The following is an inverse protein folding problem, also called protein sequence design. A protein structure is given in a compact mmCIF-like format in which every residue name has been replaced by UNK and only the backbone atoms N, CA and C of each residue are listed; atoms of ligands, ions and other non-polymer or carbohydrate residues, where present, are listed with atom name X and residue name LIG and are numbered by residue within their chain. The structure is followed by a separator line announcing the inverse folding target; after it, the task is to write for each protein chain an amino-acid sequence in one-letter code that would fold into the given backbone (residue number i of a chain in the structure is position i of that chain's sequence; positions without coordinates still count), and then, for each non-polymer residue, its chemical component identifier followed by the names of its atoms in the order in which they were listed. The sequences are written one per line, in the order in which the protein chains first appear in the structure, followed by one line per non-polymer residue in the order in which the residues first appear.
data_IF_538469698685
#
_entry.id   IF_538469698685
#
_cell.length_a   1.000
_cell.length_b   1.000
_cell.length_c   1.000
_cell.angle_alpha   90.00
_cell.angle_beta   90.00
_cell.angle_gamma   90.00
#
_symmetry.space_group_name_H-M   'P 1'
#
loop_
_entity.id
_entity.type
_entity.pdbx_description
1 polymer ?
#
# COMPACT_ATOMS: atom_id res chain seq x y z
N UNK A 1 23.02 17.58 -54.38
CA UNK A 1 22.98 16.28 -55.02
C UNK A 1 22.08 15.48 -54.33
N UNK A 2 20.74 16.03 -54.11
CA UNK A 2 19.63 15.30 -53.06
C UNK A 2 19.04 13.91 -53.58
N UNK A 3 18.97 12.64 -53.67
CA UNK A 3 18.11 11.71 -54.14
C UNK A 3 17.24 11.18 -53.43
N UNK A 4 15.53 11.61 -52.83
CA UNK A 4 14.66 11.17 -52.44
C UNK A 4 14.22 9.71 -53.42
N UNK A 5 14.26 8.75 -52.60
CA UNK A 5 13.25 7.13 -53.35
C UNK A 5 11.92 6.94 -52.63
N UNK A 6 10.99 7.31 -53.67
CA UNK A 6 9.90 7.16 -53.16
C UNK A 6 9.19 5.34 -53.78
N UNK A 7 9.25 5.19 -53.03
CA UNK A 7 8.70 3.65 -52.87
C UNK A 7 7.35 3.54 -53.07
N UNK A 8 6.33 3.40 -53.97
CA UNK A 8 4.71 3.49 -53.91
C UNK A 8 4.03 2.00 -53.81
N UNK A 9 2.79 2.07 -52.79
CA UNK A 9 1.83 1.07 -52.76
C UNK A 9 1.40 0.88 -54.19
N UNK A 10 1.50 -0.63 -54.51
CA UNK A 10 0.91 -1.05 -55.21
C UNK A 10 0.93 -2.53 -55.10
N UNK A 11 0.32 -3.40 -54.43
CA UNK A 11 -1.27 -3.54 -54.91
C UNK A 11 -1.72 -4.81 -54.34
N UNK A 12 -3.00 -4.50 -53.91
CA UNK A 12 -3.43 -6.52 -52.64
C UNK A 12 -3.40 -6.98 -54.21
N UNK A 13 -4.00 -8.11 -54.39
CA UNK A 13 -4.86 -9.61 -54.47
C UNK A 13 -3.99 -10.34 -55.99
N UNK A 14 -3.34 -11.31 -54.93
CA UNK A 14 -2.85 -12.38 -55.95
C UNK A 14 -2.59 -13.57 -54.99
N UNK A 15 -3.42 -14.55 -54.50
CA UNK A 15 -4.00 -15.63 -55.12
C UNK A 15 -3.73 -16.60 -54.57
N UNK A 16 -4.63 -17.28 -53.73
CA UNK A 16 -4.54 -18.89 -53.38
C UNK A 16 -3.54 -19.74 -54.07
N UNK A 17 -3.53 -20.76 -53.55
CA UNK A 17 -3.00 -22.09 -53.81
C UNK A 17 -1.71 -22.23 -54.61
N UNK A 18 -0.31 -22.73 -53.75
CA UNK A 18 0.21 -24.15 -54.40
C UNK A 18 0.41 -24.83 -53.04
N UNK A 19 -0.16 -26.05 -53.04
CA UNK A 19 0.21 -27.28 -52.09
C UNK A 19 2.07 -27.82 -52.05
N UNK A 20 1.86 -28.32 -50.91
CA UNK A 20 2.98 -29.33 -50.82
C UNK A 20 4.33 -29.94 -51.58
N UNK A 21 5.21 -29.35 -50.99
CA UNK A 21 6.44 -30.43 -51.18
C UNK A 21 7.74 -29.28 -50.47
N UNK A 22 8.23 -29.17 -49.18
CA UNK A 22 8.93 -30.82 -49.33
C UNK A 22 9.12 -30.90 -47.57
N UNK A 23 8.55 -31.83 -46.51
CA UNK A 23 9.05 -32.30 -45.74
C UNK A 23 10.12 -33.73 -45.94
N UNK A 24 11.59 -32.93 -45.79
CA UNK A 24 12.54 -34.10 -46.17
C UNK A 24 13.64 -33.51 -45.35
N UNK A 25 13.91 -33.48 -44.09
CA UNK A 25 14.91 -34.12 -43.08
C UNK A 25 15.26 -34.83 -41.81
N UNK A 26 14.80 -35.76 -42.20
CA UNK A 26 15.14 -36.77 -41.34
C UNK A 26 16.88 -37.07 -41.26
N UNK A 27 17.70 -35.84 -40.59
CA UNK A 27 18.75 -36.45 -40.45
C UNK A 27 18.59 -36.70 -38.46
N UNK A 28 18.70 -38.10 -37.92
CA UNK A 28 19.56 -38.48 -36.69
C UNK A 28 20.38 -37.97 -36.53
N UNK A 29 20.04 -37.19 -35.78
CA UNK A 29 21.51 -36.94 -34.56
C UNK A 29 21.55 -37.61 -32.98
N UNK A 30 22.39 -38.48 -32.95
CA UNK A 30 22.35 -39.05 -31.83
C UNK A 30 22.08 -38.29 -30.49
N UNK A 31 21.63 -38.87 -29.27
CA UNK A 31 21.07 -38.70 -28.09
C UNK A 31 22.21 -38.53 -27.39
N UNK A 32 23.06 -37.08 -27.71
CA UNK A 32 23.76 -36.58 -26.36
C UNK A 32 22.96 -36.04 -25.50
N UNK A 33 22.51 -36.97 -24.31
CA UNK A 33 21.56 -36.30 -23.45
C UNK A 33 22.31 -34.89 -22.95
N UNK A 34 22.01 -34.16 -23.53
CA UNK A 34 21.43 -32.49 -22.72
C UNK A 34 20.45 -32.95 -21.45
N UNK A 35 21.25 -33.56 -19.92
CA UNK A 35 20.29 -32.98 -18.87
C UNK A 35 19.89 -31.69 -19.33
N UNK A 36 19.07 -31.59 -19.86
CA UNK A 36 17.80 -30.30 -19.56
C UNK A 36 17.56 -30.20 -17.71
N UNK A 37 18.11 -28.88 -17.29
CA UNK A 37 18.54 -29.05 -15.90
C UNK A 37 16.81 -28.94 -15.74
N UNK A 38 16.98 -29.98 -14.44
CA UNK A 38 15.98 -30.37 -14.08
C UNK A 38 14.67 -28.71 -13.34
N UNK A 39 13.67 -28.62 -13.68
CA UNK A 39 12.83 -27.58 -12.81
C UNK A 39 12.79 -27.89 -11.70
N UNK A 40 13.21 -27.11 -10.67
CA UNK A 40 13.18 -27.28 -9.40
C UNK A 40 11.97 -26.99 -9.14
N UNK A 41 11.78 -28.08 -7.65
CA UNK A 41 10.37 -28.35 -7.51
C UNK A 41 9.76 -27.63 -6.93
N UNK A 42 8.50 -27.02 -6.77
CA UNK A 42 7.78 -26.02 -6.06
C UNK A 42 8.21 -25.80 -4.61
N UNK A 43 8.20 -26.70 -3.75
CA UNK A 43 8.37 -26.97 -2.14
C UNK A 43 10.40 -26.62 -2.19
N UNK A 44 11.14 -26.96 -3.20
CA UNK A 44 12.28 -26.67 -2.80
C UNK A 44 12.56 -25.10 -3.24
N UNK A 45 12.00 -24.66 -4.26
CA UNK A 45 11.93 -22.96 -4.08
C UNK A 45 11.52 -22.30 -3.16
N UNK A 46 10.23 -22.91 -2.62
CA UNK A 46 9.18 -22.31 -1.60
C UNK A 46 10.08 -22.04 -0.45
N UNK A 47 10.87 -23.13 -0.22
CA UNK A 47 11.95 -23.50 1.04
C UNK A 47 12.81 -22.77 1.23
N UNK A 48 13.74 -22.81 -0.49
CA UNK A 48 14.63 -21.56 0.01
C UNK A 48 14.52 -20.42 -0.08
N UNK A 49 13.05 -19.64 -0.72
CA UNK A 49 12.74 -18.74 -0.15
C UNK A 49 12.73 -18.05 0.61
N UNK A 50 12.03 -19.07 1.48
CA UNK A 50 11.56 -18.72 3.22
C UNK A 50 12.68 -18.53 4.07
N UNK A 51 13.99 -19.71 3.44
CA UNK A 51 15.47 -19.33 4.36
C UNK A 51 15.75 -18.46 4.24
N UNK A 52 16.08 -17.67 3.00
CA UNK A 52 16.87 -16.45 2.73
C UNK A 52 15.95 -15.32 3.34
N UNK A 53 14.74 -15.21 3.37
CA UNK A 53 13.82 -14.28 3.77
C UNK A 53 14.01 -14.45 5.66
N UNK A 54 13.89 -15.72 6.40
CA UNK A 54 14.17 -15.33 7.61
C UNK A 54 15.63 -15.33 8.04
N UNK A 55 16.44 -15.41 7.07
CA UNK A 55 18.00 -14.79 7.51
C UNK A 55 18.37 -13.01 6.39
N UNK A 56 17.28 -13.04 6.91
CA UNK A 56 17.09 -11.17 6.58
C UNK A 56 17.11 -10.96 5.05
N UNK A 57 17.55 -11.79 3.95
CA UNK A 57 17.47 -12.07 2.19
C UNK A 57 16.40 -11.58 1.81
N UNK A 58 15.67 -10.57 2.09
CA UNK A 58 14.58 -10.44 1.73
C UNK A 58 14.47 -10.51 0.26
N UNK A 59 15.44 -9.72 -1.23
CA UNK A 59 15.33 -9.47 -2.24
C UNK A 59 15.23 -10.96 -2.76
N UNK A 60 16.40 -11.90 -2.05
CA UNK A 60 17.17 -13.11 -3.11
C UNK A 60 15.40 -14.00 -2.69
N UNK A 61 15.13 -14.30 -1.60
CA UNK A 61 13.70 -14.39 -1.44
C UNK A 61 12.88 -14.37 -2.43
N UNK A 62 11.93 -12.82 -2.40
CA UNK A 62 11.27 -12.94 -3.48
C UNK A 62 11.94 -12.99 -5.15
N UNK A 63 13.32 -13.19 -5.04
CA UNK A 63 13.73 -13.51 -6.34
C UNK A 63 13.47 -15.09 -6.69
N UNK A 64 13.89 -16.10 -5.58
CA UNK A 64 13.12 -17.41 -5.53
C UNK A 64 11.51 -17.58 -5.78
N UNK A 65 10.41 -16.75 -5.06
CA UNK A 65 9.41 -16.84 -5.35
C UNK A 65 8.83 -16.37 -6.61
N UNK A 66 9.48 -15.59 -7.32
CA UNK A 66 9.47 -15.08 -8.46
C UNK A 66 9.67 -16.23 -9.79
N UNK A 67 10.94 -17.04 -9.26
CA UNK A 67 10.65 -18.17 -10.00
C UNK A 67 9.70 -19.03 -9.92
N UNK A 68 9.38 -19.38 -8.61
CA UNK A 68 8.43 -20.37 -8.49
C UNK A 68 6.81 -19.78 -8.91
N UNK A 69 6.77 -18.69 -9.33
CA UNK A 69 5.47 -18.08 -9.84
C UNK A 69 5.61 -18.41 -11.05
N UNK A 70 6.81 -18.34 -11.92
CA UNK A 70 7.16 -18.55 -13.42
C UNK A 70 7.01 -20.19 -13.49
N UNK A 71 7.38 -20.70 -12.76
CA UNK A 71 7.23 -22.52 -12.92
C UNK A 71 6.10 -22.78 -12.78
N UNK A 72 5.28 -22.36 -11.70
CA UNK A 72 3.86 -22.75 -11.47
C UNK A 72 3.04 -21.54 -11.10
N UNK A 73 2.21 -21.47 -12.58
CA UNK A 73 1.86 -20.01 -12.47
C UNK A 73 0.37 -19.99 -11.98
N UNK A 74 -0.26 -21.32 -11.64
CA UNK A 74 -1.43 -21.40 -11.10
C UNK A 74 -1.67 -21.54 -10.06
N UNK A 75 -0.09 -21.61 -8.51
CA UNK A 75 -0.53 -21.47 -7.84
C UNK A 75 0.10 -19.96 -6.48
N UNK A 76 -0.76 -19.99 -6.02
CA UNK A 76 -1.01 -18.46 -5.55
C UNK A 76 0.19 -18.17 -4.57
N UNK A 77 0.82 -18.91 -3.86
CA UNK A 77 1.36 -19.66 -2.38
C UNK A 77 2.58 -18.41 -3.22
N UNK A 78 3.71 -17.98 -4.06
CA UNK A 78 4.56 -17.25 -3.95
C UNK A 78 4.60 -16.52 -4.18
N UNK A 79 3.13 -15.78 -4.81
CA UNK A 79 2.47 -14.60 -4.65
C UNK A 79 1.93 -13.60 -3.25
N UNK A 80 1.42 -14.72 -2.66
CA UNK A 80 1.11 -14.31 -0.90
C UNK A 80 2.53 -13.87 -0.52
N UNK A 81 3.97 -14.89 -0.74
CA UNK A 81 5.03 -14.90 0.21
C UNK A 81 5.72 -12.91 -0.34
N UNK A 82 5.74 -13.33 -1.48
CA UNK A 82 6.03 -11.79 -2.01
C UNK A 82 5.28 -10.67 -1.51
N UNK A 83 3.68 -11.07 -1.57
CA UNK A 83 2.78 -9.68 -1.06
C UNK A 83 3.10 -8.99 0.44
N UNK A 84 3.47 -10.31 1.19
CA UNK A 84 3.53 -9.90 2.66
C UNK A 84 5.31 -9.57 2.63
N UNK A 85 5.65 -10.37 2.48
CA UNK A 85 7.11 -9.52 2.28
C UNK A 85 7.46 -8.12 2.10
N UNK A 86 6.68 -7.43 1.22
CA UNK A 86 6.36 -6.01 0.32
C UNK A 86 5.74 -5.06 1.34
N UNK A 87 4.47 -5.57 1.39
CA UNK A 87 4.10 -5.14 2.65
C UNK A 87 4.31 -5.08 3.81
N UNK A 88 5.15 -5.36 4.40
CA UNK A 88 6.34 -5.80 5.71
C UNK A 88 7.40 -4.94 5.71
N UNK A 89 7.70 -4.80 4.40
CA UNK A 89 9.09 -3.52 4.08
C UNK A 89 8.59 -2.03 3.41
N UNK A 90 7.36 -1.67 3.97
CA UNK A 90 6.72 -0.74 3.52
C UNK A 90 6.83 -0.29 2.42
N UNK A 91 6.69 -1.08 1.31
CA UNK A 91 6.44 -1.46 -0.44
C UNK A 91 5.24 -1.83 -0.87
N UNK A 92 4.89 -0.31 -0.37
CA UNK A 92 2.82 -0.87 -0.43
C UNK A 92 2.32 -0.96 -2.00
N UNK A 93 2.32 -0.13 -2.62
CA UNK A 93 2.72 -0.18 -4.28
C UNK A 93 3.05 -2.01 -4.97
N UNK A 94 4.05 -2.30 -4.26
CA UNK A 94 4.63 -4.18 -4.83
C UNK A 94 3.56 -4.69 -4.01
N UNK A 95 3.20 -4.69 -3.26
CA UNK A 95 2.26 -5.39 -2.46
C UNK A 95 1.12 -5.93 -2.90
N UNK A 96 0.46 -4.39 -3.45
CA UNK A 96 -0.83 -4.33 -3.98
C UNK A 96 -0.86 -5.23 -5.30
N UNK A 97 0.03 -4.93 -6.05
CA UNK A 97 0.23 -5.46 -7.10
C UNK A 97 0.23 -7.49 -6.95
N UNK A 98 0.98 -7.64 -6.11
CA UNK A 98 1.49 -9.36 -5.74
C UNK A 98 0.03 -9.82 -5.15
N UNK A 99 -0.44 -8.94 -3.67
CA UNK A 99 -1.79 -9.53 -3.43
C UNK A 99 -2.86 -9.69 -5.10
N UNK A 100 -2.77 -8.91 -5.58
CA UNK A 100 -3.54 -9.19 -6.82
C UNK A 100 -3.65 -10.21 -7.81
N UNK A 101 -2.02 -10.45 -7.90
CA UNK A 101 -2.01 -11.52 -8.40
C UNK A 101 -2.46 -13.20 -7.54
N UNK A 102 -2.57 -12.71 -6.24
CA UNK A 102 -3.29 -13.86 -5.25
C UNK A 102 -4.32 -13.88 -5.55
N UNK A 103 -5.48 -12.69 -5.69
CA UNK A 103 -6.88 -13.29 -5.99
C UNK A 103 -6.87 -13.21 -7.46
N UNK A 104 -6.16 -13.28 -8.40
CA UNK A 104 -6.76 -13.46 -9.82
C UNK A 104 -6.97 -15.13 -9.89
N UNK A 105 -6.33 -16.15 -8.34
CA UNK A 105 -5.89 -17.23 -8.19
C UNK A 105 -7.02 -18.10 -7.25
N UNK A 106 -7.11 -16.98 -6.19
CA UNK A 106 -7.87 -17.18 -5.41
C UNK A 106 -8.79 -15.50 -4.57
N UNK A 107 -9.91 -15.63 -5.22
CA UNK A 107 -10.79 -14.70 -5.50
C UNK A 107 -11.16 -14.00 -3.86
N UNK A 108 -11.67 -15.10 -2.97
CA UNK A 108 -12.00 -14.97 -1.67
C UNK A 108 -10.22 -15.00 -0.30
N UNK A 109 -9.17 -14.46 -1.18
CA UNK A 109 -7.93 -15.01 -0.09
C UNK A 109 -8.24 -13.70 0.82
N UNK A 110 -8.87 -13.92 2.17
CA UNK A 110 -8.80 -12.56 3.31
C UNK A 110 -7.12 -12.14 3.30
N UNK A 111 -6.35 -12.86 3.18
CA UNK A 111 -5.00 -11.89 3.64
C UNK A 111 -4.73 -11.27 2.53
N UNK A 112 -5.10 -11.54 1.10
CA UNK A 112 -4.48 -10.65 -0.09
C UNK A 112 -5.47 -9.28 0.15
N UNK A 113 -6.51 -9.22 0.83
CA UNK A 113 -7.77 -8.28 0.22
C UNK A 113 -7.24 -7.56 1.63
N UNK A 114 -6.57 -7.91 2.84
CA UNK A 114 -5.92 -6.96 4.00
C UNK A 114 -5.01 -6.80 3.51
N UNK A 115 -3.97 -7.14 2.98
CA UNK A 115 -2.58 -6.46 2.54
C UNK A 115 -3.48 -5.52 1.23
N UNK A 116 -3.97 -5.38 0.29
CA UNK A 116 -4.64 -4.41 -0.74
C UNK A 116 -5.16 -3.25 0.55
N UNK A 117 -6.13 -3.25 0.84
CA UNK A 117 -6.54 -2.74 1.75
C UNK A 117 -6.25 -1.59 2.58
N UNK A 118 -4.66 -2.55 3.60
CA UNK A 118 -4.18 -1.77 4.55
C UNK A 118 -3.23 -0.93 3.44
N UNK A 119 -2.84 -1.31 2.68
CA UNK A 119 -1.10 -0.70 1.82
C UNK A 119 -2.13 1.19 0.81
N UNK A 120 -3.26 0.40 0.77
CA UNK A 120 -3.94 1.30 0.05
C UNK A 120 -4.47 2.39 0.86
N UNK A 121 -4.37 2.60 2.08
CA UNK A 121 -4.85 3.34 2.81
C UNK A 121 -3.46 4.06 3.55
N UNK A 122 -2.25 3.15 3.81
CA UNK A 122 -1.01 3.86 3.83
C UNK A 122 -0.47 4.71 2.97
N UNK A 123 -0.41 4.05 1.75
CA UNK A 123 0.05 5.23 0.44
C UNK A 123 -0.98 6.05 0.24
N UNK A 124 -2.25 5.96 0.20
CA UNK A 124 -2.79 7.77 -0.21
C UNK A 124 -2.77 8.43 1.41
N UNK A 125 -2.21 8.23 2.45
CA UNK A 125 -2.52 8.83 3.56
C UNK A 125 -0.66 9.57 3.70
N UNK A 126 -0.15 8.87 2.75
CA UNK A 126 1.55 8.97 2.81
C UNK A 126 1.42 10.34 1.58
N UNK A 127 0.87 10.01 0.69
CA UNK A 127 0.33 10.64 -0.29
C UNK A 127 -0.31 12.06 -0.04
N UNK A 128 -0.87 12.28 0.47
CA UNK A 128 -1.87 13.32 1.11
C UNK A 128 -0.92 14.35 2.17
N UNK A 129 -0.19 13.61 2.82
CA UNK A 129 0.88 14.05 4.00
C UNK A 129 2.05 14.60 2.96
N UNK A 130 2.53 13.96 1.75
CA UNK A 130 3.38 14.81 0.73
C UNK A 130 3.08 16.37 0.49
N UNK A 131 1.29 15.73 -0.14
CA UNK A 131 0.60 17.42 -0.50
C UNK A 131 0.37 18.22 0.37
N UNK A 132 0.63 17.57 2.10
CA UNK A 132 -0.02 18.83 3.21
C UNK A 132 1.54 19.81 2.80
N UNK A 133 2.74 19.08 2.58
CA UNK A 133 3.74 19.54 3.27
C UNK A 133 4.74 20.38 2.64
N UNK A 134 3.93 20.50 1.17
CA UNK A 134 4.08 20.82 0.04
C UNK A 134 3.33 22.33 0.12
N UNK A 135 2.42 22.55 0.78
CA UNK A 135 1.15 23.40 0.61
C UNK A 135 0.04 23.07 -0.72
N UNK A 136 0.56 22.11 -1.64
CA UNK A 136 -0.50 21.35 -2.08
C UNK A 136 -1.84 20.81 -1.87
N UNK A 137 -2.15 20.57 -1.40
CA UNK A 137 -3.53 20.23 -0.61
C UNK A 137 -4.53 21.27 -0.82
N UNK A 138 -4.90 21.65 -2.15
CA UNK A 138 -6.05 22.67 -2.41
C UNK A 138 -7.27 22.28 -3.41
N UNK A 139 -8.07 22.74 -3.52
CA UNK A 139 -9.06 22.60 -4.71
C UNK A 139 -9.90 21.14 -4.12
N UNK A 140 -10.35 20.21 -5.50
CA UNK A 140 -10.75 19.34 -5.60
C UNK A 140 -9.96 18.38 -4.63
N UNK A 141 -8.57 18.15 -4.68
CA UNK A 141 -7.75 16.98 -3.84
C UNK A 141 -8.43 17.25 -2.63
N UNK A 142 -8.41 18.42 -1.94
CA UNK A 142 -8.68 18.24 -0.14
C UNK A 142 -10.71 17.77 -0.46
N UNK A 143 -11.35 18.04 -1.02
CA UNK A 143 -12.68 17.47 -1.37
C UNK A 143 -12.42 16.23 -0.80
N UNK A 144 -11.97 15.72 -2.17
CA UNK A 144 -11.46 14.18 -2.20
C UNK A 144 -10.93 13.57 -0.60
N UNK A 145 -9.95 14.23 -0.53
CA UNK A 145 -9.62 13.76 1.11
C UNK A 145 -10.43 13.76 2.37
N UNK A 146 -11.45 14.44 2.35
CA UNK A 146 -12.07 14.95 2.93
C UNK A 146 -13.63 13.71 3.06
N UNK A 147 -14.03 13.63 1.69
CA UNK A 147 -15.03 12.47 1.14
C UNK A 147 -14.46 11.35 1.70
N UNK A 148 -13.00 10.79 1.44
CA UNK A 148 -12.60 9.37 1.89
C UNK A 148 -12.39 9.75 3.07
N UNK A 149 -11.99 10.33 3.60
CA UNK A 149 -12.47 10.23 5.53
C UNK A 149 -13.61 10.44 5.82
N UNK A 150 -14.97 10.97 5.49
CA UNK A 150 -16.17 10.44 6.38
C UNK A 150 -16.45 9.53 5.59
N UNK A 151 -16.31 8.74 4.49
CA UNK A 151 -16.63 7.38 3.69
C UNK A 151 -15.51 6.55 5.00
N UNK A 152 -14.40 6.38 5.50
CA UNK A 152 -14.13 5.79 6.34
C UNK A 152 -14.48 5.57 7.80
N UNK A 153 -14.79 6.47 8.19
CA UNK A 153 -15.84 7.02 9.49
C UNK A 153 -16.94 6.37 9.56
N UNK A 154 -17.48 6.30 8.67
CA UNK A 154 -18.92 5.83 8.21
C UNK A 154 -18.72 4.27 8.18
N UNK A 155 -17.99 3.49 7.61
CA UNK A 155 -17.41 2.64 6.95
C UNK A 155 -17.13 1.34 8.94
N UNK A 156 -16.38 2.65 9.63
CA UNK A 156 -15.78 2.01 10.93
C UNK A 156 -17.24 2.10 11.76
N UNK A 157 -18.22 2.73 11.88
CA UNK A 157 -19.50 2.91 12.44
C UNK A 157 -18.75 4.01 13.46
N UNK A 158 -17.72 5.19 13.31
CA UNK A 158 -17.45 5.83 14.14
C UNK A 158 -18.22 7.60 13.90
N UNK A 159 -19.13 7.39 14.03
CA UNK A 159 -20.10 8.85 13.15
C UNK A 159 -19.89 9.79 13.94
N UNK A 160 -19.21 10.00 15.39
CA UNK A 160 -19.27 10.76 16.46
C UNK A 160 -17.84 11.34 16.61
N UNK A 161 -17.55 12.87 16.84
CA UNK A 161 -16.40 13.21 16.29
C UNK A 161 -15.90 13.56 17.91
N UNK A 162 -14.55 13.42 18.20
CA UNK A 162 -13.67 14.25 19.20
C UNK A 162 -15.14 14.89 20.07
N UNK A 163 -14.84 14.82 21.55
CA UNK A 163 -16.04 15.40 22.33
C UNK A 163 -15.24 16.66 22.41
N UNK A 164 -16.50 17.68 21.87
CA UNK A 164 -16.71 19.18 21.96
C UNK A 164 -15.86 19.47 23.56
N UNK A 165 -14.37 20.20 24.08
CA UNK A 165 -14.33 20.62 25.16
C UNK A 165 -14.77 21.45 25.89
N UNK A 166 -15.56 20.14 26.77
CA UNK A 166 -17.04 21.09 27.76
C UNK A 166 -16.37 22.42 28.40
N UNK A 167 -16.66 23.21 27.48
CA UNK A 167 -16.83 24.57 28.10
C UNK A 167 -16.76 24.26 29.74
N UNK A 168 -15.49 24.76 30.31
CA UNK A 168 -15.60 24.85 32.27
C UNK A 168 -17.23 25.42 32.53
N UNK A 169 -17.69 24.40 33.49
CA UNK A 169 -18.91 24.97 33.73
C UNK A 169 -18.71 25.93 34.90
N UNK A 170 -19.03 27.02 34.25
CA UNK A 170 -19.21 28.12 35.26
C UNK A 170 -19.81 28.14 36.40
N UNK A 171 -18.79 28.62 37.63
CA UNK A 171 -18.82 28.32 39.13
C UNK A 171 -20.00 28.46 39.46
N UNK A 172 -21.00 27.42 40.06
CA UNK A 172 -22.47 27.56 40.92
C UNK A 172 -23.12 28.85 41.13
N UNK A 173 -24.02 29.21 41.18
CA UNK A 173 -24.30 30.37 41.27
C UNK A 173 -24.41 30.64 42.92
N UNK A 174 -23.33 31.58 43.74
CA UNK A 174 -23.36 31.77 45.52
C UNK A 174 -24.64 32.03 45.49
N UNK A 175 -25.51 31.49 45.87
CA UNK A 175 -26.61 31.64 46.68
C UNK A 175 -26.49 32.72 47.99
N UNK A 176 -26.58 33.74 47.36
CA UNK A 176 -26.09 34.88 48.46
C UNK A 176 -27.85 35.16 49.64
N UNK A 177 -27.83 34.10 50.36
CA UNK A 177 -28.53 34.66 51.63
C UNK A 177 -27.83 36.28 52.01
N UNK A 178 -28.87 36.85 52.25
CA UNK A 178 -28.76 38.07 52.97
C UNK A 178 -28.47 38.14 54.21
N UNK A 179 -27.05 38.16 54.68
CA UNK A 179 -26.56 38.38 56.29
C UNK A 179 -26.30 39.64 56.33
N UNK A 180 -27.33 40.32 57.09
CA UNK A 180 -27.72 41.58 58.03
C UNK A 180 -25.95 41.85 58.36
N UNK A 181 -25.43 43.46 58.18
CA UNK A 181 -24.24 43.70 58.29
C UNK A 181 -24.51 43.91 60.02
N UNK A 182 -23.30 43.02 60.67
CA UNK A 182 -22.66 43.30 62.08
C UNK A 182 -21.14 44.65 61.86
N UNK A 183 -21.87 45.53 62.16
CA UNK A 183 -20.04 46.32 62.03
C UNK A 183 -18.84 45.86 62.60
N UNK A 184 -18.21 45.31 62.18
CA UNK A 184 -16.36 45.41 63.32
C UNK A 184 -15.43 46.01 62.41
N UNK A 185 -14.13 46.88 62.62
CA UNK A 185 -13.23 47.54 62.33
C UNK A 185 -12.11 46.73 62.63
N UNK A 186 -11.09 47.41 60.76
CA UNK A 186 -9.75 46.91 61.61
C UNK A 186 -8.90 46.02 61.42
N UNK A 187 -8.40 45.86 59.97
CA UNK A 187 -6.54 46.21 60.42
C UNK A 187 -5.94 45.51 58.91
N UNK A 188 -5.40 46.41 58.25
CA UNK A 188 -4.72 46.69 57.43
C UNK A 188 -3.30 45.04 57.40
N UNK A 189 -3.48 44.01 56.89
CA UNK A 189 -2.07 43.12 56.90
C UNK A 189 -1.55 43.30 55.50
N UNK A 190 -0.59 43.93 54.95
CA UNK A 190 0.50 43.98 53.71
C UNK A 190 1.08 42.42 54.20
N UNK A 191 0.15 41.33 52.90
CA UNK A 191 1.19 40.18 53.02
C UNK A 191 2.40 40.24 51.38
N UNK A 192 3.63 40.50 51.06
CA UNK A 192 4.28 39.96 50.04
C UNK A 192 3.54 38.78 49.03
N UNK A 193 4.02 38.77 47.74
CA UNK A 193 4.02 37.03 47.12
C UNK A 193 4.83 36.75 46.53
N UNK A 194 5.27 35.11 46.76
CA UNK A 194 6.31 34.64 46.66
C UNK A 194 7.20 34.22 45.23
N UNK A 195 7.50 35.65 44.32
CA UNK A 195 7.64 35.42 43.58
C UNK A 195 9.35 36.28 43.10
N UNK A 196 9.76 36.77 44.24
CA UNK A 196 11.04 37.07 44.37
C UNK A 196 12.52 36.00 44.96
N UNK A 197 12.39 35.09 44.76
CA UNK A 197 13.37 34.02 45.08
C UNK A 197 13.09 33.13 43.63
N UNK A 198 14.02 33.48 42.46
CA UNK A 198 14.67 32.47 41.77
C UNK A 198 16.00 33.15 40.93
N UNK A 199 16.52 34.64 41.09
CA UNK A 199 18.01 34.18 40.85
C UNK A 199 18.49 32.75 41.12
#
# INVERSE_FOLDING_TARGET
MTTVTQFGRIGRFIGAAVCAATLTACATTDPVSATKAAVPTMDELLSKATAASTTGQKEQAVALWKQAAAAYPTDKAPWASIAQTRFDAGQYGDAIVNAQEVLVRDPNDLLANSIIAISGLRLSTSALGVLSRQNNLSGTTRTDATELAKLLRETLGETVLVATPATPAGPPPRNTKAVKPSNTKNTKKKVETPFDLLQ
#
